data_IF_877594923568
#
_entry.id   IF_877594923568
#
_cell.length_a   1.000
_cell.length_b   1.000
_cell.length_c   1.000
_cell.angle_alpha   90.00
_cell.angle_beta   90.00
_cell.angle_gamma   90.00
#
_symmetry.space_group_name_H-M   'P 1'
#
loop_
_entity.id
_entity.type
_entity.pdbx_description
1 polymer ?
#
# COMPACT_ATOMS: atom_id res chain seq x y z
N UNK A 1 27.34 -10.38 -4.93
CA UNK A 1 28.75 -9.74 -3.83
C UNK A 1 29.03 -11.43 -2.67
N UNK A 2 30.20 -11.67 -3.13
CA UNK A 2 30.25 -12.99 -2.03
C UNK A 2 30.81 -12.04 -0.82
N UNK A 3 31.35 -10.85 -0.05
CA UNK A 3 31.95 -10.85 0.71
C UNK A 3 30.95 -9.39 1.12
N UNK A 4 29.45 -9.46 1.69
CA UNK A 4 28.93 -8.06 2.06
C UNK A 4 28.03 -9.05 2.86
N UNK A 5 27.44 -8.12 3.91
CA UNK A 5 26.54 -8.42 5.31
C UNK A 5 25.33 -8.85 4.31
N UNK A 6 24.92 -8.29 3.55
CA UNK A 6 23.89 -9.22 2.77
C UNK A 6 23.90 -10.82 2.21
N UNK A 7 25.30 -11.36 2.40
CA UNK A 7 24.73 -12.66 2.14
C UNK A 7 25.22 -13.74 3.78
N UNK A 8 24.66 -12.88 4.63
CA UNK A 8 24.60 -13.24 5.58
C UNK A 8 22.95 -13.20 6.33
N UNK A 9 22.60 -11.75 5.95
CA UNK A 9 21.82 -11.03 6.46
C UNK A 9 20.17 -11.23 5.35
N UNK A 10 20.60 -11.83 4.36
CA UNK A 10 19.53 -12.20 3.37
C UNK A 10 20.09 -13.87 3.03
N UNK A 11 20.09 -15.01 4.07
CA UNK A 11 19.95 -15.88 3.38
C UNK A 11 19.24 -16.66 3.88
N UNK A 12 18.22 -17.20 2.59
CA UNK A 12 16.97 -17.70 2.73
C UNK A 12 17.21 -19.41 2.36
N UNK A 13 16.93 -19.93 2.33
CA UNK A 13 17.07 -21.21 1.90
C UNK A 13 16.59 -21.46 0.45
N UNK A 14 17.15 -20.72 -0.49
CA UNK A 14 16.70 -20.98 -1.70
C UNK A 14 17.87 -20.46 -2.77
N UNK A 15 17.60 -20.40 -3.64
CA UNK A 15 18.37 -20.55 -4.71
C UNK A 15 18.97 -18.80 -4.70
N UNK A 16 20.47 -18.67 -4.64
CA UNK A 16 21.43 -17.37 -4.63
C UNK A 16 21.26 -17.39 -6.15
N UNK A 17 20.73 -15.84 -6.92
CA UNK A 17 20.34 -15.66 -8.17
C UNK A 17 20.90 -14.01 -7.87
N UNK A 18 21.84 -13.72 -8.87
CA UNK A 18 22.20 -12.70 -8.91
C UNK A 18 21.52 -11.46 -10.40
N UNK A 19 21.56 -10.57 -9.57
CA UNK A 19 20.48 -9.34 -11.18
C UNK A 19 19.60 -8.63 -10.52
N UNK A 20 19.35 -7.96 -11.65
CA UNK A 20 17.89 -6.88 -11.43
C UNK A 20 16.97 -7.38 -11.74
N UNK A 21 16.06 -7.75 -10.73
CA UNK A 21 15.13 -8.75 -10.48
C UNK A 21 13.55 -7.40 -10.79
N UNK A 22 13.67 -6.80 -10.44
CA UNK A 22 12.65 -5.26 -10.56
C UNK A 22 13.21 -4.64 -11.91
N UNK A 23 11.72 -3.99 -12.33
CA UNK A 23 12.00 -2.63 -13.08
C UNK A 23 12.91 -1.75 -12.79
N UNK A 24 13.87 -1.20 -13.66
CA UNK A 24 14.50 -0.19 -13.99
C UNK A 24 14.13 0.76 -14.79
N UNK A 25 13.55 1.77 -14.22
CA UNK A 25 12.83 2.98 -15.02
C UNK A 25 13.40 4.57 -14.17
N UNK A 26 13.27 5.39 -15.54
CA UNK A 26 14.01 6.93 -15.09
C UNK A 26 12.64 7.63 -15.05
N UNK A 27 11.96 8.22 -13.91
CA UNK A 27 11.04 9.37 -14.23
C UNK A 27 11.92 10.82 -13.85
N UNK A 28 10.73 11.83 -13.63
CA UNK A 28 11.15 13.23 -13.56
C UNK A 28 9.64 13.90 -12.52
N UNK A 29 9.56 14.69 -11.61
CA UNK A 29 8.71 15.28 -11.03
C UNK A 29 8.99 16.57 -11.08
N UNK A 30 7.41 17.84 -11.03
CA UNK A 30 7.82 18.57 -10.52
C UNK A 30 8.48 19.35 -9.42
N UNK A 31 9.26 20.47 -9.40
CA UNK A 31 10.09 20.90 -8.56
C UNK A 31 9.03 20.64 -6.75
N UNK A 32 7.76 21.44 -7.11
CA UNK A 32 6.93 20.90 -5.94
C UNK A 32 6.25 19.51 -6.81
N UNK A 33 6.07 18.46 -5.67
CA UNK A 33 5.71 17.60 -5.66
C UNK A 33 4.70 16.85 -4.02
N UNK A 34 4.10 15.68 -4.62
CA UNK A 34 3.91 14.92 -3.78
C UNK A 34 4.79 13.59 -3.92
N UNK A 35 5.54 13.75 -2.23
CA UNK A 35 6.79 12.99 -2.52
C UNK A 35 6.36 11.41 -1.95
N UNK A 36 5.49 11.71 -0.64
CA UNK A 36 5.12 10.34 -0.29
C UNK A 36 4.13 10.18 0.24
N UNK A 37 3.11 9.33 0.06
CA UNK A 37 1.67 9.15 1.15
C UNK A 37 1.18 8.41 1.52
N UNK A 38 0.94 8.03 2.99
CA UNK A 38 0.38 7.07 3.85
C UNK A 38 -1.14 6.84 4.85
N UNK A 39 -1.80 5.77 3.73
CA UNK A 39 -3.08 5.92 4.23
C UNK A 39 -3.65 4.67 5.14
N UNK A 40 -4.17 5.18 5.97
CA UNK A 40 -4.51 4.29 7.02
C UNK A 40 -6.16 4.02 6.88
N UNK A 41 -6.95 2.84 6.55
CA UNK A 41 -8.11 2.51 6.21
C UNK A 41 -8.72 1.83 7.50
N UNK A 42 -8.91 2.11 8.14
CA UNK A 42 -9.52 1.00 9.42
C UNK A 42 -10.70 0.52 9.19
N UNK A 43 -11.84 0.10 10.87
CA UNK A 43 -13.06 0.29 10.91
C UNK A 43 -12.97 1.01 12.55
N UNK A 44 -14.07 1.16 12.78
CA UNK A 44 -14.91 1.40 14.40
C UNK A 44 -14.84 -0.04 15.01
N UNK A 45 -15.01 0.45 16.34
CA UNK A 45 -14.80 -0.96 17.35
C UNK A 45 -16.45 -1.96 16.83
N UNK A 46 -17.44 -1.45 15.73
CA UNK A 46 -18.26 -2.28 15.48
C UNK A 46 -17.82 -2.64 14.01
N UNK A 47 -17.15 -2.81 13.51
CA UNK A 47 -16.58 -2.65 11.77
C UNK A 47 -17.88 -2.14 11.22
N UNK A 48 -18.52 -0.88 11.33
CA UNK A 48 -19.19 -0.29 10.49
C UNK A 48 -19.11 1.04 9.70
N UNK A 49 -18.36 1.62 10.56
CA UNK A 49 -17.69 2.85 10.23
C UNK A 49 -16.30 3.10 9.67
N UNK A 50 -16.03 3.52 8.58
CA UNK A 50 -14.90 3.60 8.28
C UNK A 50 -14.25 4.75 8.91
N UNK A 51 -12.65 4.18 9.34
CA UNK A 51 -11.69 5.20 9.97
C UNK A 51 -10.73 5.88 8.72
N UNK A 52 -10.73 6.74 8.09
CA UNK A 52 -9.74 6.94 7.22
C UNK A 52 -9.05 8.17 7.31
N UNK A 53 -7.56 7.68 7.57
CA UNK A 53 -6.49 8.87 8.15
C UNK A 53 -5.24 8.85 6.97
N UNK A 54 -5.21 10.16 6.27
CA UNK A 54 -4.00 9.82 5.33
C UNK A 54 -3.04 11.06 5.59
N UNK A 55 -1.75 10.75 5.58
CA UNK A 55 -1.02 11.89 5.94
C UNK A 55 0.11 11.93 4.50
N UNK A 56 0.05 13.05 4.17
CA UNK A 56 0.59 13.14 2.70
C UNK A 56 1.79 14.47 2.87
N UNK A 57 2.88 14.02 2.55
CA UNK A 57 4.31 14.39 2.52
C UNK A 57 4.31 15.21 0.88
N UNK A 58 4.73 16.60 1.27
CA UNK A 58 4.74 17.68 -0.03
C UNK A 58 6.03 17.88 0.47
N UNK A 59 6.79 17.70 -0.92
CA UNK A 59 8.08 18.73 -1.08
C UNK A 59 8.25 19.63 -2.10
N UNK A 60 8.60 20.55 -1.47
CA UNK A 60 8.48 21.89 -1.97
C UNK A 60 10.45 22.86 -2.26
N UNK A 61 11.19 21.82 -2.16
CA UNK A 61 12.47 22.18 -1.89
C UNK A 61 12.75 22.91 -1.46
N UNK A 62 14.31 23.93 -1.74
CA UNK A 62 14.64 25.09 -1.01
C UNK A 62 13.50 26.32 -0.75
N UNK A 63 12.28 26.44 -1.52
CA UNK A 63 11.87 27.65 -2.26
C UNK A 63 10.39 27.18 -1.47
N UNK A 64 10.13 27.85 -0.35
CA UNK A 64 8.48 27.68 0.23
C UNK A 64 7.58 28.34 -0.80
N UNK A 65 6.22 27.26 -1.22
CA UNK A 65 5.29 27.91 -1.82
C UNK A 65 4.40 29.16 -1.06
N UNK A 66 4.13 30.16 -2.02
CA UNK A 66 2.82 31.32 -1.14
C UNK A 66 1.52 30.08 -0.57
N UNK A 67 0.56 29.55 -1.56
CA UNK A 67 -0.20 28.27 -0.95
C UNK A 67 -0.10 27.52 -2.11
N UNK A 68 -0.38 26.37 -1.73
CA UNK A 68 -0.50 25.32 -2.06
C UNK A 68 -2.28 24.47 -1.88
N UNK A 69 -3.02 23.66 -3.35
CA UNK A 69 -4.10 23.44 -2.26
C UNK A 69 -3.54 21.90 -2.16
N UNK A 70 -4.46 20.72 -1.48
CA UNK A 70 -4.53 19.51 -1.98
C UNK A 70 -5.90 19.04 -2.05
N UNK A 71 -6.24 18.48 -2.70
CA UNK A 71 -7.47 17.97 -2.50
C UNK A 71 -7.51 16.00 -2.80
N UNK A 72 -7.99 15.67 -2.36
CA UNK A 72 -8.28 13.91 -1.72
C UNK A 72 -9.47 13.36 -2.38
N UNK A 73 -10.05 12.55 -3.14
CA UNK A 73 -11.06 12.28 -3.88
C UNK A 73 -11.15 10.91 -3.17
N UNK A 74 -12.20 10.02 -2.37
CA UNK A 74 -12.17 9.13 -2.09
C UNK A 74 -13.37 8.25 -2.31
N UNK A 75 -13.77 7.32 -3.35
CA UNK A 75 -15.11 6.73 -4.24
C UNK A 75 -14.93 5.17 -4.81
N UNK A 76 -16.01 4.91 -4.23
CA UNK A 76 -16.25 3.59 -5.22
C UNK A 76 -17.42 3.18 -5.70
N UNK A 77 -17.59 2.42 -5.99
CA UNK A 77 -17.96 1.72 -7.77
C UNK A 77 -20.08 2.38 -7.62
N UNK A 78 -20.53 3.32 -8.43
CA UNK A 78 -21.96 3.67 -7.87
C UNK A 78 -22.84 2.47 -7.43
N UNK A 79 -22.44 1.01 -8.06
CA UNK A 79 -23.39 -0.16 -7.62
C UNK A 79 -23.02 -0.75 -6.36
N UNK A 80 -22.28 0.00 -5.64
CA UNK A 80 -21.87 -0.69 -4.17
C UNK A 80 -23.01 -0.02 -3.32
N UNK A 81 -23.23 -1.57 -2.47
CA UNK A 81 -24.20 -1.25 -1.32
C UNK A 81 -23.86 0.19 -0.51
N UNK A 82 -22.88 0.40 -0.21
CA UNK A 82 -22.83 1.39 0.88
C UNK A 82 -21.34 2.23 -0.76
N UNK A 83 -22.17 3.13 -1.90
CA UNK A 83 -21.39 3.72 -2.23
C UNK A 83 -21.25 4.80 -1.28
N UNK A 84 -20.14 5.65 -1.58
CA UNK A 84 -19.53 6.82 -1.17
C UNK A 84 -18.75 7.59 -2.46
N UNK A 85 -19.17 8.77 -2.13
CA UNK A 85 -17.93 9.94 -3.18
C UNK A 85 -17.84 10.62 -2.12
N UNK A 86 -16.56 11.29 -1.69
CA UNK A 86 -15.74 11.83 -0.76
C UNK A 86 -14.46 12.62 -1.39
N UNK A 87 -15.15 13.85 -0.81
CA UNK A 87 -13.78 15.01 -1.40
C UNK A 87 -13.64 16.28 -0.81
N UNK A 88 -12.42 15.60 -0.51
CA UNK A 88 -11.53 16.87 0.56
C UNK A 88 -10.73 17.41 0.31
N UNK A 89 -10.58 18.91 0.72
CA UNK A 89 -10.01 20.08 0.00
C UNK A 89 -8.94 20.37 1.13
N UNK A 90 -7.47 20.83 1.16
CA UNK A 90 -6.97 21.51 2.33
C UNK A 90 -6.37 22.70 1.40
N UNK A 91 -6.32 23.77 1.57
CA UNK A 91 -5.41 24.62 1.27
C UNK A 91 -4.00 24.69 2.29
N UNK A 92 -2.96 24.84 1.84
CA UNK A 92 -1.77 25.01 2.39
C UNK A 92 -1.28 26.00 2.59
N UNK A 93 -0.97 26.57 3.76
CA UNK A 93 -0.36 28.15 3.79
C UNK A 93 1.20 27.86 4.11
N UNK A 94 2.04 28.63 3.67
CA UNK A 94 3.16 28.78 4.04
C UNK A 94 3.69 27.79 5.75
N UNK A 95 2.63 28.55 6.79
CA UNK A 95 2.69 28.47 8.05
C UNK A 95 2.70 27.44 8.19
N UNK A 96 1.74 26.64 7.85
CA UNK A 96 1.41 24.99 7.58
C UNK A 96 2.35 24.19 7.01
N UNK A 97 3.28 24.50 6.00
CA UNK A 97 4.42 23.58 5.66
C UNK A 97 5.27 24.05 6.95
N UNK A 98 5.60 24.96 7.66
CA UNK A 98 6.56 25.19 8.37
C UNK A 98 6.37 24.51 9.59
N UNK A 99 4.91 24.95 10.23
CA UNK A 99 4.32 24.09 11.57
C UNK A 99 4.48 22.44 11.18
N UNK A 100 4.47 21.62 10.19
CA UNK A 100 4.39 20.26 9.79
C UNK A 100 5.31 19.98 8.94
N UNK A 101 6.41 20.53 9.33
CA UNK A 101 7.79 20.16 8.37
C UNK A 101 8.43 18.78 8.66
N UNK A 102 8.73 17.72 8.00
CA UNK A 102 9.03 16.52 8.67
C UNK A 102 10.89 16.36 8.28
N UNK A 103 11.57 17.17 7.16
CA UNK A 103 12.60 17.11 6.98
C UNK A 103 12.79 18.56 6.09
N UNK A 104 13.74 18.95 5.71
CA UNK A 104 14.02 20.02 5.28
C UNK A 104 13.58 20.08 3.49
N UNK A 105 12.50 20.71 2.84
CA UNK A 105 11.71 20.97 2.34
C UNK A 105 11.06 20.09 2.10
N UNK A 106 10.52 19.28 2.61
CA UNK A 106 9.55 18.80 2.85
C UNK A 106 8.32 18.89 4.16
N UNK A 107 6.86 19.01 3.94
CA UNK A 107 5.89 19.32 4.63
C UNK A 107 5.08 17.97 4.96
N UNK A 108 4.60 17.26 6.09
CA UNK A 108 3.39 16.53 6.60
C UNK A 108 2.06 16.72 6.17
N UNK A 109 0.97 16.59 5.60
CA UNK A 109 -0.31 17.23 5.65
C UNK A 109 -0.91 16.16 6.10
N UNK A 110 -2.07 15.76 7.28
CA UNK A 110 -2.93 14.92 7.75
C UNK A 110 -4.44 15.23 7.34
N UNK A 111 -5.12 14.65 6.89
CA UNK A 111 -6.58 14.29 6.30
C UNK A 111 -7.03 13.16 7.20
N UNK A 112 -7.94 13.74 8.21
CA UNK A 112 -8.91 11.94 8.83
C UNK A 112 -10.56 12.63 8.88
N UNK A 113 -10.99 11.41 8.89
CA UNK A 113 -12.83 11.36 8.78
C UNK A 113 -13.18 10.07 9.08
N UNK A 114 -14.65 9.91 9.75
CA UNK A 114 -15.01 8.33 10.18
C UNK A 114 -16.27 8.72 9.07
N UNK A 115 -16.18 7.52 8.54
CA UNK A 115 -17.38 7.48 7.24
C UNK A 115 -18.40 6.64 7.84
N UNK A 116 -19.48 7.06 7.89
CA UNK A 116 -20.62 6.23 8.45
C UNK A 116 -20.85 4.87 8.20
N UNK A 117 -20.64 4.70 6.94
CA UNK A 117 -20.73 2.86 6.62
C UNK A 117 -19.44 3.01 5.25
N UNK A 118 -18.81 1.59 5.28
CA UNK A 118 -18.47 1.50 4.40
C UNK A 118 -18.33 -0.29 3.95
N UNK A 119 -18.13 -1.09 2.85
CA UNK A 119 -17.96 -1.81 2.16
C UNK A 119 -16.70 -2.40 2.66
N UNK A 120 -16.32 -2.87 3.52
CA UNK A 120 -15.51 -3.36 4.32
C UNK A 120 -14.95 -4.39 3.45
N UNK A 121 -13.49 -4.42 3.25
CA UNK A 121 -12.26 -5.38 2.36
C UNK A 121 -12.51 -6.99 3.59
N UNK A 122 -12.24 -8.01 2.71
CA UNK A 122 -11.75 -9.47 3.37
C UNK A 122 -11.58 -10.01 1.99
N UNK A 123 -11.06 -11.01 2.38
CA UNK A 123 -10.28 -12.27 1.41
C UNK A 123 -11.84 -12.53 0.49
N UNK A 124 -13.16 -12.89 0.95
CA UNK A 124 -14.22 -12.96 0.41
C UNK A 124 -14.41 -11.82 -0.19
N UNK A 125 -14.42 -11.12 0.07
CA UNK A 125 -15.50 -9.40 -0.21
C UNK A 125 -14.05 -8.17 -0.55
N UNK A 126 -13.59 -8.22 -1.55
CA UNK A 126 -11.95 -7.85 -1.55
C UNK A 126 -12.79 -5.94 -2.37
N UNK A 127 -13.37 -5.21 -1.09
CA UNK A 127 -13.95 -4.11 -1.47
C UNK A 127 -13.19 -2.87 -1.56
N UNK A 128 -12.96 -2.69 -2.50
CA UNK A 128 -11.88 -1.13 -2.80
C UNK A 128 -12.42 -0.14 -3.30
N UNK A 129 -11.61 1.10 -2.41
CA UNK A 129 -12.09 2.30 -2.91
C UNK A 129 -11.08 2.75 -3.96
N UNK A 130 -11.12 3.70 -4.98
CA UNK A 130 -10.49 4.67 -5.27
C UNK A 130 -9.86 6.14 -4.36
N UNK A 131 -8.57 6.00 -4.44
CA UNK A 131 -8.26 7.35 -4.08
C UNK A 131 -7.31 8.31 -4.92
N UNK A 132 -7.67 9.04 -5.43
CA UNK A 132 -6.92 10.12 -5.78
C UNK A 132 -6.53 11.17 -5.15
N UNK A 133 -5.17 11.30 -5.12
CA UNK A 133 -4.50 13.01 -4.46
C UNK A 133 -4.18 13.98 -5.59
N UNK A 134 -4.48 14.87 -5.73
CA UNK A 134 -4.59 16.29 -6.68
C UNK A 134 -3.82 17.59 -5.61
N UNK A 135 -2.63 17.46 -5.97
CA UNK A 135 -1.41 18.99 -5.64
C UNK A 135 -1.83 19.77 -6.73
N UNK A 136 -2.15 21.26 -6.56
CA UNK A 136 -2.79 22.18 -6.76
C UNK A 136 -1.58 23.26 -6.48
N UNK A 137 -1.08 24.53 -7.26
CA UNK A 137 -1.14 25.67 -7.16
C UNK A 137 -1.71 26.58 -6.92
N UNK A 138 -1.08 27.92 -6.07
CA UNK A 138 -1.72 29.25 -5.93
C UNK A 138 -2.71 29.42 -7.10
N UNK A 139 -2.74 29.16 -8.23
CA UNK A 139 -3.78 29.40 -9.77
C UNK A 139 -4.47 28.16 -9.97
N UNK A 140 -4.77 27.31 -8.98
CA UNK A 140 -5.84 26.40 -8.79
C UNK A 140 -5.41 24.88 -10.06
N UNK A 141 -4.19 25.72 -10.97
CA UNK A 141 -3.89 24.43 -11.92
C UNK A 141 -2.96 23.12 -10.71
N UNK A 142 -3.28 21.88 -11.45
CA UNK A 142 -2.87 20.65 -11.03
C UNK A 142 -1.49 20.50 -11.25
N UNK A 143 -0.79 20.49 -10.39
CA UNK A 143 1.01 20.26 -10.09
C UNK A 143 0.94 18.67 -10.70
N UNK A 144 0.62 17.79 -9.98
CA UNK A 144 0.87 16.13 -9.65
C UNK A 144 -0.35 15.75 -9.41
N UNK A 145 -0.72 14.93 -9.73
CA UNK A 145 -1.55 13.51 -9.56
C UNK A 145 -1.31 12.12 -9.13
N UNK A 146 -1.69 11.30 -7.98
CA UNK A 146 -0.96 10.25 -7.56
C UNK A 146 -2.33 9.59 -7.24
N UNK A 147 -2.38 8.19 -7.57
CA UNK A 147 -3.81 7.57 -7.01
C UNK A 147 -3.43 5.69 -6.62
N UNK A 148 -4.51 5.46 -5.47
CA UNK A 148 -4.45 4.53 -5.32
C UNK A 148 -5.84 3.35 -4.98
N UNK A 149 -5.35 2.48 -4.71
CA UNK A 149 -6.59 1.70 -4.31
C UNK A 149 -6.74 1.53 -2.95
N UNK A 150 -7.84 1.81 -2.37
CA UNK A 150 -7.84 2.01 -0.39
C UNK A 150 -9.12 0.40 0.31
N UNK A 151 -8.44 -0.45 0.67
CA UNK A 151 -9.53 -1.62 1.81
C UNK A 151 -9.51 -0.78 2.83
N UNK A 152 -11.01 -0.44 3.58
CA UNK A 152 -11.35 -0.60 4.74
C UNK A 152 -11.42 -1.71 5.91
N UNK A 153 -10.13 -1.90 6.62
CA UNK A 153 -10.34 -3.57 7.23
C UNK A 153 -9.42 -3.37 8.64
N UNK A 154 -10.09 -4.18 9.59
CA UNK A 154 -8.99 -3.65 10.59
C UNK A 154 -8.74 -5.58 11.25
N UNK A 155 -7.30 -5.83 11.14
CA UNK A 155 -7.04 -6.81 11.59
C UNK A 155 -6.25 -6.95 13.38
N UNK A 156 -6.22 -7.85 13.61
CA UNK A 156 -6.17 -8.14 14.71
C UNK A 156 -5.99 -9.01 15.47
N UNK A 157 -5.28 -9.04 16.82
CA UNK A 157 -5.36 -10.51 17.73
C UNK A 157 -6.19 -10.20 19.04
N UNK A 158 -7.11 -11.19 19.00
CA UNK A 158 -8.21 -10.99 20.02
C UNK A 158 -8.89 -11.78 20.51
N UNK A 159 -9.05 -11.85 21.85
CA UNK A 159 -9.35 -13.50 22.63
C UNK A 159 -8.51 -14.83 22.12
N UNK A 160 -7.12 -14.38 21.83
CA UNK A 160 -5.76 -15.73 21.51
C UNK A 160 -6.55 -16.43 19.54
N UNK A 161 -7.22 -15.30 19.11
CA UNK A 161 -7.76 -15.29 17.85
C UNK A 161 -7.05 -14.39 17.06
N UNK A 162 -6.35 -14.84 15.52
CA UNK A 162 -6.40 -13.60 14.24
C UNK A 162 -7.77 -13.18 14.23
N UNK A 163 -7.97 -12.27 13.78
CA UNK A 163 -9.63 -11.90 13.55
C UNK A 163 -9.54 -10.82 12.40
N UNK A 164 -10.01 -10.63 11.16
CA UNK A 164 -10.19 -9.69 10.49
C UNK A 164 -11.63 -8.93 10.33
N UNK A 165 -11.74 -7.67 10.48
CA UNK A 165 -13.12 -7.26 10.71
C UNK A 165 -14.00 -7.58 12.51
N UNK A 166 -12.92 -8.67 12.80
CA UNK A 166 -13.88 -9.13 14.50
C UNK A 166 -14.27 -10.43 13.97
N UNK A 167 -13.84 -10.99 12.98
CA UNK A 167 -14.27 -11.90 12.57
C UNK A 167 -12.89 -12.97 12.64
N UNK A 168 -12.95 -13.93 13.84
CA UNK A 168 -11.44 -15.59 13.33
C UNK A 168 -11.63 -15.67 11.78
N UNK A 169 -10.02 -15.86 11.74
CA UNK A 169 -9.94 -16.26 10.09
C UNK A 169 -9.30 -17.34 10.48
N UNK A 170 -9.36 -18.69 9.33
CA UNK A 170 -8.67 -19.62 9.26
C UNK A 170 -7.92 -19.55 7.93
N UNK A 171 -6.26 -19.60 8.51
CA UNK A 171 -5.02 -19.23 7.24
C UNK A 171 -5.39 -20.73 6.33
N UNK A 172 -5.76 -20.31 5.45
CA UNK A 172 -5.48 -21.51 4.36
C UNK A 172 -4.57 -20.73 3.01
N UNK A 173 -3.66 -20.88 3.57
CA UNK A 173 -2.23 -20.75 2.77
C UNK A 173 -1.12 -21.52 2.39
N UNK A 174 -0.74 -20.84 1.25
CA UNK A 174 0.46 -21.13 0.59
C UNK A 174 2.17 -20.31 0.89
N UNK A 175 2.88 -21.04 0.79
CA UNK A 175 4.48 -19.93 0.49
C UNK A 175 4.68 -19.88 -0.67
N UNK A 176 4.77 -18.66 -1.01
CA UNK A 176 5.35 -17.92 -2.18
C UNK A 176 6.96 -17.44 -2.58
N UNK A 177 7.45 -17.86 -3.38
CA UNK A 177 8.97 -17.04 -3.77
C UNK A 177 8.42 -16.80 -5.52
N UNK A 178 9.27 -14.94 -5.61
CA UNK A 178 9.06 -14.56 -6.96
C UNK A 178 9.96 -15.30 -7.71
N UNK A 179 9.77 -16.52 -8.22
CA UNK A 179 10.43 -17.50 -9.18
C UNK A 179 9.65 -17.69 -10.40
N UNK A 180 10.29 -17.80 -11.85
CA UNK A 180 10.05 -18.71 -12.74
C UNK A 180 10.96 -19.32 -13.38
N UNK A 181 10.68 -20.83 -13.69
CA UNK A 181 11.71 -22.01 -14.42
C UNK A 181 12.37 -20.90 -15.40
N UNK A 182 12.26 -20.20 -16.45
CA UNK A 182 12.86 -19.96 -17.59
C UNK A 182 13.45 -18.38 -17.14
N UNK A 183 12.67 -17.46 -16.37
CA UNK A 183 13.22 -15.72 -16.04
C UNK A 183 14.19 -15.89 -14.78
N UNK A 184 14.26 -16.83 -13.54
CA UNK A 184 14.43 -16.60 -12.44
C UNK A 184 13.67 -16.24 -11.65
N UNK A 185 14.17 -15.11 -10.46
CA UNK A 185 13.35 -14.28 -10.17
C UNK A 185 12.86 -13.02 -10.90
N UNK A 186 12.76 -12.96 -12.07
CA UNK A 186 12.19 -12.33 -12.58
C UNK A 186 10.79 -12.60 -12.86
N UNK A 187 10.01 -12.19 -12.43
CA UNK A 187 8.42 -12.65 -12.61
C UNK A 187 7.58 -11.65 -13.44
N UNK A 188 6.79 -12.64 -14.36
CA UNK A 188 6.35 -11.67 -15.30
C UNK A 188 4.87 -11.49 -14.37
N UNK A 189 3.59 -10.16 -14.71
CA UNK A 189 2.54 -10.04 -14.71
C UNK A 189 1.69 -11.08 -14.48
N UNK A 190 1.93 -11.45 -15.73
CA UNK A 190 1.28 -12.88 -16.30
C UNK A 190 1.09 -13.77 -15.35
N UNK A 191 2.18 -14.16 -14.90
CA UNK A 191 3.16 -15.35 -14.00
C UNK A 191 2.37 -14.68 -12.96
N UNK A 192 2.31 -13.79 -12.39
CA UNK A 192 1.26 -13.02 -10.83
C UNK A 192 0.20 -13.37 -11.21
N UNK A 193 -0.47 -13.05 -12.13
CA UNK A 193 -1.83 -13.85 -12.10
C UNK A 193 -2.24 -15.06 -12.45
N UNK A 194 -1.28 -15.40 -12.92
CA UNK A 194 -1.63 -16.89 -12.95
C UNK A 194 -1.80 -17.74 -11.65
N UNK A 195 -0.61 -17.48 -11.43
CA UNK A 195 -0.61 -17.66 -9.42
C UNK A 195 -1.76 -17.73 -8.65
N UNK A 196 -1.93 -16.08 -8.59
CA UNK A 196 -3.35 -15.97 -7.67
C UNK A 196 -4.15 -16.43 -7.91
N UNK A 197 -4.59 -17.05 -9.66
CA UNK A 197 -6.11 -17.56 -9.99
C UNK A 197 -5.98 -19.19 -9.74
N UNK A 198 -5.02 -19.80 -9.55
CA UNK A 198 -5.30 -20.85 -9.22
C UNK A 198 -5.23 -21.51 -7.93
N UNK A 199 -4.58 -19.96 -6.76
CA UNK A 199 -4.58 -20.13 -5.32
C UNK A 199 -6.37 -20.23 -4.75
N UNK A 200 -7.00 -19.13 -5.97
CA UNK A 200 -8.30 -19.06 -5.72
C UNK A 200 -8.69 -20.07 -6.10
N UNK A 201 -8.86 -20.76 -6.94
CA UNK A 201 -9.30 -22.19 -8.20
C UNK A 201 -9.00 -23.29 -6.87
N UNK A 202 -8.09 -23.29 -5.95
CA UNK A 202 -7.82 -24.52 -4.67
C UNK A 202 -8.41 -24.18 -3.65
N UNK A 203 -9.22 -22.65 -3.23
CA UNK A 203 -9.61 -22.13 -2.04
C UNK A 203 -8.31 -21.66 -0.77
N UNK A 204 -7.25 -21.17 -1.70
CA UNK A 204 -6.38 -20.44 -0.53
C UNK A 204 -6.71 -18.93 -0.70
N UNK A 205 -7.15 -18.48 0.63
CA UNK A 205 -6.56 -17.01 0.67
C UNK A 205 -5.72 -16.51 1.70
N UNK A 206 -4.61 -17.07 1.82
CA UNK A 206 -3.45 -16.30 2.24
C UNK A 206 -2.06 -16.78 1.60
N UNK A 207 -1.16 -15.79 1.25
CA UNK A 207 -0.23 -15.96 0.80
C UNK A 207 1.18 -15.97 1.62
N UNK A 208 2.66 -16.44 2.22
CA UNK A 208 3.47 -16.02 2.42
C UNK A 208 4.54 -15.59 1.50
N UNK A 209 4.78 -14.68 1.50
CA UNK A 209 5.73 -13.98 0.33
C UNK A 209 7.50 -14.39 1.33
N UNK A 210 7.13 -15.74 0.64
CA UNK A 210 8.52 -16.64 1.71
C UNK A 210 10.15 -15.85 0.53
N UNK A 211 11.23 -15.00 1.13
CA UNK A 211 11.22 -14.95 2.47
C UNK A 211 11.66 -13.36 2.35
N UNK A 212 10.92 -12.39 1.41
CA UNK A 212 11.39 -11.05 1.11
C UNK A 212 10.01 -10.22 0.67
N UNK A 213 10.01 -9.04 0.49
CA UNK A 213 8.71 -8.35 -0.26
C UNK A 213 8.61 -8.79 -1.58
N UNK A 214 7.70 -8.95 -1.74
CA UNK A 214 7.38 -9.50 -3.50
C UNK A 214 7.15 -7.91 -4.42
N UNK A 215 6.81 -8.10 -5.46
CA UNK A 215 6.56 -7.21 -6.59
C UNK A 215 5.55 -6.42 -6.26
N UNK A 216 5.32 -5.02 -6.62
CA UNK A 216 4.50 -4.06 -6.00
C UNK A 216 3.12 -4.60 -6.57
N UNK A 217 3.22 -4.92 -7.80
CA UNK A 217 2.08 -5.11 -8.58
C UNK A 217 0.99 -6.76 -7.84
N UNK A 218 2.68 -7.69 -7.34
CA UNK A 218 1.52 -8.96 -6.36
C UNK A 218 0.46 -8.24 -5.08
N UNK A 219 1.07 -7.25 -4.27
CA UNK A 219 0.42 -6.70 -3.41
C UNK A 219 -1.12 -6.20 -4.23
N UNK A 220 -0.71 -5.87 -5.04
CA UNK A 220 -2.28 -5.24 -5.99
C UNK A 220 -3.50 -6.04 -6.45
N UNK A 221 -2.43 -7.40 -6.65
CA UNK A 221 -3.63 -8.45 -7.51
C UNK A 221 -3.89 -9.01 -5.90
N UNK A 222 -3.00 -9.37 -4.85
CA UNK A 222 -3.32 -9.49 -3.49
C UNK A 222 -4.96 -8.92 -2.83
N UNK A 223 -4.78 -7.33 -2.78
CA UNK A 223 -6.10 -6.63 -2.40
C UNK A 223 -7.35 -6.76 -3.38
N UNK A 224 -7.01 -7.01 -4.84
CA UNK A 224 -8.17 -6.51 -5.84
C UNK A 224 -8.92 -8.08 -5.60
N UNK A 225 -8.03 -9.86 -5.86
CA UNK A 225 -8.33 -10.84 -5.85
C UNK A 225 -8.73 -11.38 -4.35
N UNK A 226 -8.51 -10.89 -3.14
CA UNK A 226 -8.64 -10.95 -1.87
C UNK A 226 -7.18 -12.11 -1.55
N UNK A 227 -6.57 -12.01 -1.35
CA UNK A 227 -5.93 -13.10 -0.64
C UNK A 227 -4.87 -11.93 0.42
N UNK A 228 -5.13 -12.73 2.02
CA UNK A 228 -4.50 -12.01 3.02
C UNK A 228 -2.92 -12.37 2.85
N UNK A 229 -2.09 -11.77 3.29
CA UNK A 229 -1.00 -11.31 2.96
C UNK A 229 -0.09 -11.88 4.42
N UNK A 230 0.91 -12.41 4.34
CA UNK A 230 2.16 -12.49 5.46
C UNK A 230 3.05 -12.32 4.78
N UNK A 231 3.77 -10.87 4.80
CA UNK A 231 4.73 -10.18 4.21
C UNK A 231 6.00 -10.43 4.93
N UNK A 232 7.24 -10.44 4.67
CA UNK A 232 8.36 -10.62 5.07
C UNK A 232 9.52 -9.75 4.77
N UNK A 233 10.41 -9.34 5.92
CA UNK A 233 11.55 -8.83 5.35
C UNK A 233 12.12 -9.33 4.72
N UNK A 234 13.38 -9.07 3.94
CA UNK A 234 14.32 -9.72 3.29
C UNK A 234 15.37 -9.93 4.60
N UNK A 235 15.08 -10.31 5.52
CA UNK A 235 16.06 -10.71 6.85
C UNK A 235 16.13 -11.98 7.08
N UNK A 236 16.65 -13.07 6.63
CA UNK A 236 17.24 -14.44 7.44
C UNK A 236 18.24 -14.53 7.54
N UNK A 237 19.05 -15.05 8.97
CA UNK A 237 20.04 -15.00 9.23
C UNK A 237 20.55 -16.54 10.30
N UNK A 238 20.90 -17.61 9.56
CA UNK A 238 20.94 -18.98 10.16
C UNK A 238 22.06 -18.59 11.27
N UNK A 239 23.14 -17.75 11.19
CA UNK A 239 24.08 -18.05 11.70
C UNK A 239 24.51 -17.16 12.76
N UNK A 240 23.36 -16.62 13.06
CA UNK A 240 23.41 -15.08 14.05
C UNK A 240 23.28 -16.12 15.70
N UNK A 241 23.90 -16.89 15.69
CA UNK A 241 23.17 -17.02 17.13
C UNK A 241 24.05 -16.79 17.97
#
# INVERSE_FOLDING_TARGET
YRFSDGSYLECQDYWRMSGITRDVFIYSKPKTNIYDFFVKAGLDNNYRKGIFELSVDVNYGKKLPSVLTLEVALSNDEGSKNHIEKLYTKEITKQDLIDNQKRDGVSTIHFKDIIERVDAWSAEKPNLYDMTIRLKDKKGNVVEVVGSKVGFRTTEVKDGQLKVNGKPILIKGVNRHDHDGNTGQCVSREMMEKDIKLMLQHNINTVRTSHYPNDVYWYELCDKYGLYVIDEANNESHAQG
#
